data_IF_232285322901
#
_entry.id   IF_232285322901
#
_cell.length_a   1.000
_cell.length_b   1.000
_cell.length_c   1.000
_cell.angle_alpha   90.00
_cell.angle_beta   90.00
_cell.angle_gamma   90.00
#
_symmetry.space_group_name_H-M   'P 1'
#
loop_
_entity.id
_entity.type
_entity.pdbx_description
1 polymer ?
#
# COMPACT_ATOMS: atom_id res chain seq x y z
N UNK A 1 -6.06 -24.31 4.97
CA UNK A 1 -5.66 -23.27 4.02
C UNK A 1 -5.92 -22.24 5.36
N UNK A 2 -4.56 -21.44 5.48
CA UNK A 2 -4.90 -20.57 6.13
C UNK A 2 -5.40 -19.27 5.50
N UNK A 3 -6.52 -18.83 5.70
CA UNK A 3 -7.22 -17.71 5.78
C UNK A 3 -6.65 -16.17 5.21
N UNK A 4 -6.37 -15.61 3.94
CA UNK A 4 -5.57 -14.77 3.98
C UNK A 4 -6.00 -13.82 5.30
N UNK A 5 -4.79 -12.68 5.66
CA UNK A 5 -5.10 -11.72 7.06
C UNK A 5 -5.86 -10.65 6.43
N UNK A 6 -6.22 -10.42 4.90
CA UNK A 6 -6.68 -9.29 4.31
C UNK A 6 -8.42 -9.97 4.16
N UNK A 7 -8.85 -11.48 4.17
CA UNK A 7 -10.28 -11.49 4.21
C UNK A 7 -10.96 -11.67 5.74
N UNK A 8 -11.23 -10.92 5.82
CA UNK A 8 -12.37 -11.18 7.00
C UNK A 8 -13.82 -11.96 7.09
N UNK A 9 -13.54 -13.12 7.46
CA UNK A 9 -15.05 -14.05 7.82
C UNK A 9 -16.13 -13.70 8.73
N UNK A 10 -17.11 -13.32 8.43
CA UNK A 10 -18.25 -13.51 9.39
C UNK A 10 -19.63 -14.04 8.96
N UNK A 11 -19.66 -15.20 9.79
CA UNK A 11 -21.12 -16.42 9.20
C UNK A 11 -20.48 -16.73 7.97
N UNK A 12 -21.21 -17.24 7.13
CA UNK A 12 -20.96 -17.00 5.54
C UNK A 12 -20.72 -16.37 4.69
N UNK A 13 -20.34 -14.94 5.04
CA UNK A 13 -19.42 -13.86 4.54
C UNK A 13 -18.02 -13.74 4.46
N UNK A 14 -17.03 -13.54 3.36
CA UNK A 14 -16.12 -13.10 2.94
C UNK A 14 -16.37 -11.27 2.52
N UNK A 15 -15.17 -11.09 3.72
CA UNK A 15 -14.86 -9.62 3.01
C UNK A 15 -13.43 -9.66 2.62
N UNK A 16 -12.85 -8.77 1.32
CA UNK A 16 -12.10 -8.51 1.26
C UNK A 16 -11.29 -6.89 1.17
N UNK A 17 -10.51 -6.67 1.64
CA UNK A 17 -9.62 -5.46 1.72
C UNK A 17 -9.34 -5.29 0.05
N UNK A 18 -10.45 -4.41 -0.91
CA UNK A 18 -10.04 -4.14 -2.09
C UNK A 18 -9.33 -3.02 -2.27
N UNK A 19 -9.44 -2.20 -1.12
CA UNK A 19 -8.15 -0.51 -1.65
C UNK A 19 -8.33 -0.19 -0.37
N UNK A 20 -7.06 0.96 0.09
CA UNK A 20 -6.29 1.73 1.00
C UNK A 20 -6.28 3.20 1.08
N UNK A 21 -6.87 3.56 1.66
CA UNK A 21 -6.38 5.35 1.80
C UNK A 21 -5.13 5.26 2.59
N UNK A 22 -4.08 6.17 1.78
CA UNK A 22 -2.64 6.07 2.49
C UNK A 22 -2.96 7.88 3.25
N UNK A 23 -2.50 8.29 4.14
CA UNK A 23 -2.66 9.49 4.35
C UNK A 23 -1.44 9.71 5.49
N UNK A 24 -0.14 10.43 5.46
CA UNK A 24 1.14 10.66 5.66
C UNK A 24 0.62 11.91 6.80
N UNK A 25 0.85 11.98 8.07
CA UNK A 25 0.49 12.89 8.59
C UNK A 25 1.99 13.46 9.70
N UNK A 26 1.90 15.19 9.96
CA UNK A 26 2.87 15.67 10.45
C UNK A 26 2.84 15.58 11.64
N UNK A 27 3.76 15.69 12.32
CA UNK A 27 3.59 16.50 14.07
C UNK A 27 2.63 17.36 14.27
N UNK A 28 2.50 18.17 13.72
CA UNK A 28 1.45 19.46 13.77
C UNK A 28 -0.08 19.40 13.20
N UNK A 29 -0.30 17.86 12.92
CA UNK A 29 -1.61 17.32 12.95
C UNK A 29 -2.06 17.72 11.50
N UNK A 30 -0.98 18.00 10.16
CA UNK A 30 -1.25 18.34 8.66
C UNK A 30 -1.11 17.09 8.51
N UNK A 31 -1.47 16.98 6.58
CA UNK A 31 -1.28 15.81 6.30
C UNK A 31 -0.14 15.96 5.15
N UNK A 32 1.36 15.61 4.47
CA UNK A 32 2.24 16.07 3.64
C UNK A 32 2.21 14.82 2.88
N UNK A 33 1.49 13.67 3.03
CA UNK A 33 1.77 12.78 2.61
C UNK A 33 0.66 11.99 1.73
N UNK A 34 0.25 11.53 0.72
CA UNK A 34 -0.99 10.64 0.63
C UNK A 34 -0.85 9.74 -0.68
N UNK A 35 -1.81 8.70 -0.81
CA UNK A 35 -1.58 7.60 -1.82
C UNK A 35 -3.19 6.78 -1.71
N UNK A 36 -2.84 5.71 -2.32
CA UNK A 36 -4.11 5.01 -2.82
C UNK A 36 -3.90 3.47 -2.96
N UNK A 37 -4.05 2.62 -2.38
CA UNK A 37 -3.20 1.19 -1.99
C UNK A 37 -4.61 1.10 -2.69
N UNK A 38 -4.64 -0.57 -4.07
CA UNK A 38 -5.60 -0.70 -5.16
C UNK A 38 -5.27 -2.48 -4.86
N UNK A 39 -6.43 -3.31 -4.66
CA UNK A 39 -5.67 -4.77 -4.63
C UNK A 39 -6.46 -4.93 -5.97
N UNK A 40 -5.48 -5.72 -7.08
CA UNK A 40 -5.77 -6.21 -8.34
C UNK A 40 -5.08 -7.35 -8.74
N UNK A 41 -5.81 -8.55 -8.77
CA UNK A 41 -5.47 -9.93 -8.60
C UNK A 41 -4.78 -10.43 -7.42
N UNK A 42 -5.52 -10.06 -6.11
CA UNK A 42 -4.91 -10.46 -4.98
C UNK A 42 -3.18 -9.82 -4.70
N UNK A 43 -2.77 -9.17 -5.47
CA UNK A 43 -1.97 -8.00 -5.28
C UNK A 43 -2.26 -6.69 -4.96
N UNK A 44 -0.90 -5.74 -3.99
CA UNK A 44 -1.64 -4.44 -3.72
C UNK A 44 -0.15 -3.83 -4.71
N UNK A 45 -0.93 -3.00 -5.18
CA UNK A 45 -0.71 -1.97 -5.78
C UNK A 45 -0.88 -0.34 -4.93
N UNK A 46 0.09 0.49 -5.13
CA UNK A 46 0.31 2.14 -4.62
C UNK A 46 0.61 2.56 -5.69
N UNK A 47 -0.34 3.95 -5.81
CA UNK A 47 -1.06 4.46 -6.78
C UNK A 47 -0.98 5.85 -6.20
N UNK A 48 -0.53 6.93 -7.25
CA UNK A 48 -1.34 8.60 -6.48
C UNK A 48 -0.45 8.91 -5.31
N UNK A 49 0.72 8.14 -5.36
CA UNK A 49 1.87 8.65 -3.89
C UNK A 49 2.13 9.88 -4.72
N UNK A 50 1.80 11.46 -3.69
CA UNK A 50 2.05 12.17 -3.50
C UNK A 50 2.64 12.62 -2.57
N UNK A 51 3.95 13.21 -1.88
CA UNK A 51 4.32 14.03 -0.91
C UNK A 51 4.69 15.47 -1.06
N UNK A 52 4.41 16.11 -0.07
CA UNK A 52 5.04 17.74 -0.28
C UNK A 52 6.11 17.76 0.27
N UNK A 53 6.67 17.08 1.19
CA UNK A 53 8.04 16.82 1.38
C UNK A 53 8.54 15.06 1.07
N UNK A 54 9.98 14.89 1.11
CA UNK A 54 10.86 13.80 0.42
C UNK A 54 10.01 12.40 0.85
N UNK A 55 9.78 11.35 -0.24
CA UNK A 55 9.39 10.58 0.18
C UNK A 55 10.27 9.49 0.14
N UNK A 56 10.37 8.93 1.83
CA UNK A 56 12.07 8.31 1.82
C UNK A 56 11.84 6.46 2.06
N UNK A 57 12.90 6.12 2.39
CA UNK A 57 13.32 4.77 2.77
C UNK A 57 12.15 3.91 3.43
N UNK A 58 11.55 4.56 4.39
CA UNK A 58 11.20 4.93 5.76
C UNK A 58 9.51 4.58 5.19
N UNK A 59 9.14 5.27 4.47
CA UNK A 59 8.04 5.18 3.79
C UNK A 59 7.66 4.20 3.42
N UNK A 60 8.36 3.72 2.26
CA UNK A 60 8.67 2.48 1.63
C UNK A 60 8.62 1.27 2.18
N UNK A 61 9.31 1.23 3.86
CA UNK A 61 8.94 0.38 4.51
C UNK A 61 7.59 0.31 5.36
N UNK A 62 7.01 1.36 5.57
CA UNK A 62 6.02 1.42 6.25
C UNK A 62 4.58 0.36 5.01
N UNK A 63 4.73 0.66 3.92
CA UNK A 63 4.16 0.23 2.90
C UNK A 63 4.39 -1.38 2.79
N UNK A 64 5.87 -1.58 2.97
CA UNK A 64 5.80 -3.05 3.06
C UNK A 64 5.47 -3.68 4.00
N UNK A 65 5.80 -3.19 5.19
CA UNK A 65 5.46 -4.12 6.51
C UNK A 65 3.88 -3.61 6.77
N UNK A 66 2.72 -3.14 5.93
CA UNK A 66 1.50 -3.02 5.45
C UNK A 66 1.16 -4.18 5.01
N UNK A 67 1.99 -4.26 3.53
CA UNK A 67 1.46 -5.75 3.18
C UNK A 67 1.81 -6.99 3.86
N UNK A 68 3.01 -7.06 4.56
CA UNK A 68 2.93 -8.32 4.98
C UNK A 68 2.12 -8.42 6.43
N UNK A 69 1.82 -7.51 6.67
CA UNK A 69 0.71 -7.77 7.87
C UNK A 69 -0.74 -7.72 7.46
N UNK A 70 -1.13 -7.54 6.42
CA UNK A 70 -2.21 -7.91 5.89
C UNK A 70 -1.88 -9.33 5.00
N UNK A 71 -1.16 -9.90 4.86
CA UNK A 71 -0.62 -11.40 4.22
C UNK A 71 -0.48 -11.33 2.96
N UNK A 72 0.05 -10.25 2.56
CA UNK A 72 0.11 -10.16 0.74
C UNK A 72 1.55 -10.73 0.63
N UNK A 73 2.18 -11.27 -0.08
CA UNK A 73 3.44 -12.19 -0.64
C UNK A 73 4.15 -11.18 -1.38
N UNK A 74 3.66 -10.22 -2.43
CA UNK A 74 4.22 -9.32 -2.96
C UNK A 74 3.32 -7.83 -2.81
N UNK A 75 4.06 -7.01 -3.53
CA UNK A 75 3.54 -5.34 -3.54
C UNK A 75 4.34 -4.94 -4.84
N UNK A 76 3.40 -4.66 -5.48
CA UNK A 76 3.86 -3.58 -6.69
C UNK A 76 3.73 -2.24 -6.88
N UNK A 77 4.69 -1.62 -7.00
CA UNK A 77 5.06 0.15 -6.34
C UNK A 77 5.31 0.62 -7.38
N UNK A 78 4.65 1.58 -8.03
CA UNK A 78 4.54 2.19 -9.12
C UNK A 78 4.84 3.93 -8.76
N UNK A 79 5.88 4.63 -9.32
CA UNK A 79 6.12 6.10 -8.88
C UNK A 79 6.57 6.68 -10.44
N UNK A 80 5.91 8.02 -10.87
CA UNK A 80 6.53 9.07 -11.30
C UNK A 80 7.69 9.87 -10.99
N UNK A 81 8.46 9.96 -11.82
CA UNK A 81 9.60 10.80 -11.38
C UNK A 81 10.57 11.01 -13.28
N UNK A 82 11.03 12.19 -13.01
CA UNK A 82 11.61 12.59 -14.28
C UNK A 82 10.43 12.30 -15.25
N UNK A 83 9.77 12.61 -15.26
CA UNK A 83 8.43 12.81 -16.93
C UNK A 83 8.26 11.28 -16.80
N UNK A 84 9.08 10.40 -16.51
CA UNK A 84 9.08 8.78 -16.56
C UNK A 84 7.85 7.84 -15.10
N UNK A 85 7.29 6.84 -15.60
CA UNK A 85 6.99 6.01 -14.99
C UNK A 85 8.13 4.77 -14.82
N UNK A 86 8.42 4.70 -13.28
CA UNK A 86 9.15 3.83 -12.82
C UNK A 86 8.09 2.62 -11.81
N UNK A 87 8.15 1.04 -12.47
CA UNK A 87 7.76 0.24 -12.25
C UNK A 87 8.94 -0.81 -11.08
N UNK A 88 8.69 -1.19 -9.77
CA UNK A 88 9.19 -1.96 -9.31
C UNK A 88 8.91 -2.83 -8.44
N UNK A 89 8.29 -3.81 -8.69
CA UNK A 89 7.71 -5.27 -8.10
C UNK A 89 9.18 -6.03 -7.11
N UNK A 90 8.49 -6.14 -5.61
CA UNK A 90 9.50 -6.41 -4.84
C UNK A 90 8.64 -7.72 -4.31
N UNK A 91 9.38 -8.70 -4.07
CA UNK A 91 9.15 -10.18 -3.69
C UNK A 91 10.04 -9.73 -2.15
N UNK A 92 9.20 -10.45 -1.12
CA UNK A 92 9.77 -10.92 0.45
C UNK A 92 10.84 -11.93 -0.12
#
# INVERSE_FOLDING_TARGET
MKTPKHVIVFGDWHFEIVGIRARRMCDDGTFDGSGHVSVIDGNPHVEGLLCINEFTRQDWRAFASLFISLGFEHADFRRFKNDNFLYKRKSH
#
